data_IF_816343649316
#
_entry.id   IF_816343649316
#
_cell.length_a   1.000
_cell.length_b   1.000
_cell.length_c   1.000
_cell.angle_alpha   90.00
_cell.angle_beta   90.00
_cell.angle_gamma   90.00
#
_symmetry.space_group_name_H-M   'P 1'
#
loop_
_entity.id
_entity.type
_entity.pdbx_description
1 polymer ?
#
# COMPACT_ATOMS: atom_id res chain seq x y z
N UNK A 1 -13.06 11.02 -11.22
CA UNK A 1 -12.23 9.51 -12.14
C UNK A 1 -12.27 8.88 -10.75
N UNK A 2 -13.58 7.42 -11.29
CA UNK A 2 -13.41 6.76 -10.24
C UNK A 2 -12.49 5.34 -10.91
N UNK A 3 -11.73 4.97 -9.73
CA UNK A 3 -11.01 4.01 -10.42
C UNK A 3 -11.43 2.93 -9.04
N UNK A 4 -11.65 1.82 -9.65
CA UNK A 4 -12.19 0.59 -8.73
C UNK A 4 -10.51 0.90 -8.00
N UNK A 5 -9.90 1.52 -6.96
CA UNK A 5 -8.82 1.69 -6.41
C UNK A 5 -8.82 0.87 -5.19
N UNK A 6 -7.43 0.23 -5.01
CA UNK A 6 -6.98 -0.35 -3.28
C UNK A 6 -6.88 1.05 -2.85
N UNK A 7 -6.21 0.32 -1.48
CA UNK A 7 -5.94 1.88 -0.82
C UNK A 7 -5.15 0.88 0.22
N UNK A 8 -4.28 1.62 0.17
CA UNK A 8 -2.94 1.05 1.54
C UNK A 8 -2.84 1.69 2.41
N UNK A 9 -2.98 1.19 3.66
CA UNK A 9 -2.69 2.10 4.83
C UNK A 9 -1.81 1.44 5.68
N UNK A 10 -0.66 2.25 6.52
CA UNK A 10 0.16 2.15 7.09
C UNK A 10 -0.35 1.95 8.63
N UNK A 11 -0.53 0.71 9.38
CA UNK A 11 -1.19 0.54 10.64
C UNK A 11 0.06 0.15 11.53
N UNK A 12 1.49 0.23 11.68
CA UNK A 12 2.52 -0.06 12.18
C UNK A 12 4.04 0.46 11.83
N UNK A 13 4.57 1.24 12.43
CA UNK A 13 5.98 1.87 12.12
C UNK A 13 7.11 1.73 13.35
N UNK A 14 7.89 1.26 13.03
CA UNK A 14 9.50 1.35 13.44
C UNK A 14 10.73 2.07 13.10
N UNK A 15 10.70 2.91 13.66
CA UNK A 15 11.99 4.11 13.12
C UNK A 15 12.11 4.10 11.45
N UNK A 16 10.99 4.43 10.60
CA UNK A 16 10.31 4.76 9.21
C UNK A 16 10.65 6.66 9.14
N UNK A 17 11.68 6.91 9.21
CA UNK A 17 11.65 8.08 8.86
C UNK A 17 10.64 9.27 7.67
N UNK A 18 9.95 8.13 6.63
CA UNK A 18 9.59 8.39 5.54
C UNK A 18 7.72 8.48 5.80
N UNK A 19 7.35 7.57 6.67
CA UNK A 19 5.76 6.85 6.82
C UNK A 19 5.38 6.95 7.79
N UNK A 20 4.60 7.15 8.48
CA UNK A 20 3.74 6.68 9.72
C UNK A 20 2.61 6.35 9.90
N UNK A 21 2.17 6.07 10.88
CA UNK A 21 1.00 4.84 10.85
C UNK A 21 -0.29 5.78 11.16
N UNK A 22 -1.28 5.76 9.73
CA UNK A 22 -2.11 6.62 9.64
C UNK A 22 -1.81 7.16 8.37
N UNK A 23 -0.60 7.05 7.59
CA UNK A 23 -0.69 7.49 6.24
C UNK A 23 -1.08 6.57 5.36
N UNK A 24 -1.61 7.31 4.03
CA UNK A 24 -2.49 6.25 3.34
C UNK A 24 -2.12 6.57 1.85
N UNK A 25 -2.01 5.72 1.13
CA UNK A 25 -1.74 5.38 -0.08
C UNK A 25 -2.41 4.83 -1.38
N UNK A 26 -3.31 5.40 -2.69
CA UNK A 26 -3.76 5.20 -3.70
C UNK A 26 -3.19 4.01 -4.47
N UNK A 27 -3.63 3.11 -4.83
CA UNK A 27 -3.57 2.14 -6.24
C UNK A 27 -4.50 1.94 -7.14
N UNK A 28 -4.34 2.27 -8.30
CA UNK A 28 -4.63 2.00 -9.46
C UNK A 28 -3.90 1.16 -10.32
N UNK A 29 -4.85 0.14 -11.21
CA UNK A 29 -3.99 -0.59 -11.78
C UNK A 29 -2.56 -0.65 -12.50
N UNK A 30 -2.13 0.92 -12.57
CA UNK A 30 -0.86 0.82 -13.00
C UNK A 30 -0.53 1.54 -11.82
N UNK A 31 -0.36 2.42 -11.49
CA UNK A 31 -0.03 3.39 -10.23
C UNK A 31 -0.52 3.34 -8.91
N UNK A 32 0.86 3.85 -8.08
CA UNK A 32 0.68 4.15 -6.42
C UNK A 32 0.87 5.72 -6.20
N UNK A 33 0.10 6.07 -5.70
CA UNK A 33 -0.38 7.43 -5.30
C UNK A 33 -0.64 7.73 -4.10
N UNK A 34 0.22 9.18 -3.52
CA UNK A 34 -0.04 9.45 -2.30
C UNK A 34 -0.75 10.77 -2.39
N UNK A 35 -2.25 10.20 -1.49
CA UNK A 35 -3.12 11.53 -1.22
C UNK A 35 -1.97 12.98 -0.55
N UNK A 36 -1.27 12.59 0.34
CA UNK A 36 -0.50 13.94 0.87
C UNK A 36 0.35 14.38 0.05
N UNK A 37 1.11 14.22 -1.13
CA UNK A 37 2.04 14.68 -1.83
C UNK A 37 3.45 14.24 -1.22
N UNK A 38 3.27 13.21 -0.85
CA UNK A 38 4.65 12.78 0.21
C UNK A 38 5.23 11.64 -1.13
N UNK A 39 6.94 11.93 -0.86
CA UNK A 39 7.42 10.82 -1.87
C UNK A 39 7.23 9.23 -1.72
N UNK A 40 7.26 8.49 -2.70
CA UNK A 40 6.83 7.31 -2.73
C UNK A 40 8.03 6.64 -2.62
N UNK A 41 8.51 5.61 -1.98
CA UNK A 41 9.80 5.03 -1.56
C UNK A 41 9.41 3.48 -3.10
N UNK A 42 10.82 3.51 -3.68
CA UNK A 42 10.56 2.41 -4.95
C UNK A 42 10.87 1.45 -4.11
N UNK A 43 11.72 1.08 -3.26
CA UNK A 43 11.53 -0.44 -2.43
C UNK A 43 10.14 -0.60 -1.80
N UNK A 44 9.46 0.40 -0.99
CA UNK A 44 8.02 0.17 -1.04
C UNK A 44 6.47 -0.50 -1.99
N UNK A 45 7.26 0.31 -3.15
CA UNK A 45 6.55 0.05 -4.23
C UNK A 45 6.61 -1.17 -5.00
N UNK A 46 8.48 -1.75 -4.86
CA UNK A 46 8.72 -3.49 -4.95
C UNK A 46 7.94 -4.44 -4.03
N UNK A 47 8.19 -3.78 -2.63
CA UNK A 47 7.32 -4.68 -2.20
C UNK A 47 5.79 -5.03 -2.32
N UNK A 48 5.41 -4.10 -2.36
CA UNK A 48 3.83 -3.69 -3.02
C UNK A 48 3.76 -4.65 -4.41
N UNK A 49 4.96 -4.42 -5.22
CA UNK A 49 4.32 -5.41 -6.57
C UNK A 49 4.59 -6.98 -6.12
N UNK A 50 5.45 -7.13 -5.31
CA UNK A 50 5.47 -8.77 -5.31
C UNK A 50 4.04 -8.49 -4.31
N UNK A 51 4.04 -8.42 -3.27
CA UNK A 51 2.64 -8.71 -2.75
C UNK A 51 1.31 -8.69 -4.14
N UNK A 52 1.29 -7.93 -4.74
CA UNK A 52 0.13 -7.98 -5.61
C UNK A 52 0.67 -9.39 -6.97
N UNK A 53 1.87 -9.52 -7.23
CA UNK A 53 2.45 -10.74 -8.21
C UNK A 53 1.86 -11.90 -7.52
N UNK A 54 2.05 -12.11 -6.09
CA UNK A 54 1.59 -13.69 -5.67
C UNK A 54 0.55 -13.75 -5.35
N UNK A 55 -0.20 -12.60 -5.15
CA UNK A 55 -1.74 -12.59 -5.03
C UNK A 55 -2.42 -12.53 -6.47
N UNK A 56 -1.77 -13.17 -7.41
CA UNK A 56 -3.11 -13.18 -8.32
C UNK A 56 -4.62 -13.31 -8.37
N UNK A 57 -4.65 -13.46 -6.91
CA UNK A 57 -6.07 -13.32 -6.01
C UNK A 57 -6.49 -12.61 -4.95
N UNK A 58 -6.33 -11.19 -5.46
CA UNK A 58 -7.16 -9.89 -5.29
C UNK A 58 -8.74 -10.15 -5.41
N UNK A 59 -8.92 -11.56 -5.38
CA UNK A 59 -10.04 -11.57 -5.37
C UNK A 59 -11.03 -11.66 -4.15
N UNK A 60 -11.81 -10.62 -3.80
CA UNK A 60 -12.61 -10.12 -3.27
C UNK A 60 -11.71 -10.59 -1.49
N UNK A 61 -11.79 -9.38 -1.19
CA UNK A 61 -11.70 -8.98 0.65
C UNK A 61 -10.35 -9.95 1.47
N UNK A 62 -9.21 -10.08 1.06
CA UNK A 62 -7.61 -10.45 1.91
C UNK A 62 -7.25 -9.16 2.44
N UNK A 63 -7.70 -8.53 3.32
CA UNK A 63 -6.26 -7.95 4.23
C UNK A 63 -5.44 -8.77 4.19
N UNK A 64 -4.11 -7.61 3.57
CA UNK A 64 -2.93 -8.43 3.01
C UNK A 64 -2.07 -7.50 4.18
N UNK A 65 -1.23 -8.10 5.27
CA UNK A 65 -0.33 -6.92 6.31
C UNK A 65 0.97 -7.89 6.02
N UNK A 66 1.69 -6.70 5.62
CA UNK A 66 3.04 -6.89 5.21
C UNK A 66 4.02 -6.04 5.50
N UNK A 67 5.21 -6.27 5.88
CA UNK A 67 6.63 -5.55 6.63
C UNK A 67 6.94 -4.75 5.33
N UNK A 68 7.40 -3.13 5.47
CA UNK A 68 8.32 -2.86 4.15
C UNK A 68 9.71 -3.55 4.46
N UNK A 69 10.68 -3.63 3.18
CA UNK A 69 12.21 -4.55 3.24
C UNK A 69 13.01 -3.31 3.82
N UNK A 70 12.55 -2.28 3.93
CA UNK A 70 13.23 -1.14 4.75
C UNK A 70 14.33 -0.02 3.49
N UNK A 71 14.33 1.26 4.37
CA UNK A 71 15.89 1.46 3.96
C UNK A 71 16.59 1.89 5.10
N UNK A 72 15.78 2.14 6.01
CA UNK A 72 16.05 2.65 7.83
C UNK A 72 15.25 2.20 9.20
N UNK A 73 14.10 1.75 8.86
CA UNK A 73 13.00 1.56 9.80
C UNK A 73 11.88 0.23 8.26
N UNK A 74 11.09 0.00 9.60
CA UNK A 74 10.26 -1.20 9.32
C UNK A 74 8.68 -0.67 9.17
N UNK A 75 7.99 -0.42 8.26
CA UNK A 75 6.33 -0.33 8.43
C UNK A 75 5.96 -1.56 8.06
N UNK A 76 4.72 -1.60 8.57
CA UNK A 76 3.56 -2.58 8.19
C UNK A 76 2.27 -2.03 7.90
N UNK A 77 2.14 -2.86 6.61
CA UNK A 77 0.86 -2.06 6.11
C UNK A 77 0.04 -3.00 5.32
N UNK A 78 -1.04 -2.47 5.49
CA UNK A 78 -2.40 -3.24 4.83
C UNK A 78 -2.99 -2.78 3.72
N UNK A 79 -3.08 -3.89 2.62
CA UNK A 79 -3.75 -3.19 1.30
C UNK A 79 -5.46 -4.04 1.38
N UNK A 80 -5.90 -2.53 1.44
CA UNK A 80 -7.43 -3.04 0.84
C UNK A 80 -8.31 -2.44 -0.73
N UNK A 81 -9.22 -3.76 -1.35
CA UNK A 81 -9.79 -3.02 -2.29
C UNK A 81 -10.92 -2.34 -1.65
N UNK A 82 -11.00 -1.14 -2.66
CA UNK A 82 -12.08 0.04 -2.16
C UNK A 82 -13.08 -1.20 -3.40
N UNK A 83 -14.56 -1.33 -2.58
CA UNK A 83 -15.33 -2.04 -3.21
C UNK A 83 -16.37 -1.05 -3.98
N UNK A 84 -16.19 -0.76 -5.30
CA UNK A 84 -17.06 -0.20 -6.04
C UNK A 84 -18.15 -0.36 -6.05
N UNK A 85 -19.42 0.64 -4.89
CA UNK A 85 -20.80 0.61 -4.91
C UNK A 85 -20.93 0.61 -6.16
N UNK A 86 -21.55 -0.20 -6.63
CA UNK A 86 -22.54 -0.37 -8.10
C UNK A 86 -24.09 0.64 -7.88
#
# INVERSE_FOLDING_TARGET
>A
MKFPGAAIKIIGEDKCLFYKVGDEFGLSDKAIFSYNGKPICLIFVGDIKEILAKHEVLKAAHRSVSDCSGCTGLIRFECQRRKEST
#
